data_IF_159797672533
#
_entry.id   IF_159797672533
#
_cell.length_a   1.000
_cell.length_b   1.000
_cell.length_c   1.000
_cell.angle_alpha   90.00
_cell.angle_beta   90.00
_cell.angle_gamma   90.00
#
_symmetry.space_group_name_H-M   'P 1'
#
loop_
_entity.id
_entity.type
_entity.pdbx_description
1 polymer ?
#
# COMPACT_ATOMS: atom_id res chain seq x y z
N UNK A 1 -14.49 37.36 -11.79
CA UNK A 1 -13.85 35.91 -10.94
C UNK A 1 -14.68 35.70 -10.38
N UNK A 2 -15.32 36.57 -8.91
CA UNK A 2 -16.24 35.93 -7.73
C UNK A 2 -17.90 35.48 -8.36
N UNK A 3 -18.76 35.29 -9.52
CA UNK A 3 -20.04 34.98 -9.78
C UNK A 3 -19.86 33.78 -11.19
N UNK A 4 -18.91 32.72 -11.19
CA UNK A 4 -18.83 32.03 -11.77
C UNK A 4 -18.82 30.98 -10.89
N UNK A 5 -17.84 31.01 -9.69
CA UNK A 5 -17.83 29.80 -9.10
C UNK A 5 -19.28 29.87 -8.19
N UNK A 6 -19.84 30.34 -7.56
CA UNK A 6 -20.68 30.51 -7.06
C UNK A 6 -22.23 29.96 -8.01
N UNK A 7 -22.23 29.91 -9.54
CA UNK A 7 -22.78 28.93 -10.38
C UNK A 7 -22.36 27.56 -10.19
N UNK A 8 -21.13 27.44 -9.96
CA UNK A 8 -20.43 25.84 -10.14
C UNK A 8 -21.01 25.04 -8.99
N UNK A 9 -20.52 25.98 -7.87
CA UNK A 9 -21.19 25.01 -6.76
C UNK A 9 -22.87 24.81 -6.50
N UNK A 10 -23.69 25.49 -7.19
CA UNK A 10 -25.02 25.30 -7.06
C UNK A 10 -25.09 24.00 -7.75
N UNK A 11 -24.95 23.74 -9.28
CA UNK A 11 -25.30 22.41 -9.89
C UNK A 11 -24.82 21.29 -9.55
N UNK A 12 -23.32 21.56 -8.55
CA UNK A 12 -22.52 20.08 -7.88
C UNK A 12 -23.41 20.02 -7.09
N UNK A 13 -23.84 20.84 -6.07
CA UNK A 13 -24.96 20.31 -4.31
C UNK A 13 -26.57 19.51 -5.21
N UNK A 14 -26.64 19.81 -6.36
CA UNK A 14 -28.11 18.96 -6.98
C UNK A 14 -27.79 17.51 -7.55
N UNK A 15 -26.55 17.56 -7.75
CA UNK A 15 -26.19 15.99 -8.39
C UNK A 15 -26.30 15.29 -7.32
N UNK A 16 -25.75 15.66 -6.26
CA UNK A 16 -25.34 14.57 -5.32
C UNK A 16 -26.73 14.10 -4.44
N UNK A 17 -27.57 15.04 -4.60
CA UNK A 17 -28.99 14.42 -4.13
C UNK A 17 -29.79 13.53 -4.76
N UNK A 18 -29.48 13.07 -6.01
CA UNK A 18 -29.81 12.17 -6.45
C UNK A 18 -29.16 10.92 -6.98
N UNK A 19 -28.22 11.01 -6.12
CA UNK A 19 -27.43 9.42 -6.26
C UNK A 19 -27.55 8.53 -4.75
N UNK A 20 -28.06 9.45 -4.37
CA UNK A 20 -28.07 8.51 -2.52
C UNK A 20 -29.55 7.91 -2.47
N UNK A 21 -30.06 7.12 -3.60
CA UNK A 21 -31.59 6.50 -3.09
C UNK A 21 -31.89 5.81 -3.39
N UNK A 22 -31.02 4.56 -3.65
CA UNK A 22 -31.00 2.92 -3.68
C UNK A 22 -29.96 2.79 -3.04
N UNK A 23 -29.88 1.89 -1.81
CA UNK A 23 -29.09 0.93 -1.51
C UNK A 23 -29.95 0.65 -0.31
N UNK A 24 -30.24 -0.95 0.07
CA UNK A 24 -30.02 -1.90 0.81
C UNK A 24 -30.44 -3.24 0.13
N UNK A 25 -30.19 -4.73 -0.02
CA UNK A 25 -30.43 -5.40 0.61
C UNK A 25 -29.32 -6.63 0.64
N UNK A 26 -28.80 -7.30 1.30
CA UNK A 26 -27.51 -8.83 1.37
C UNK A 26 -27.81 -10.22 1.39
N UNK A 27 -26.93 -11.01 0.94
CA UNK A 27 -26.32 -12.22 1.39
C UNK A 27 -27.49 -13.30 1.95
N UNK A 28 -26.95 -14.46 1.89
CA UNK A 28 -26.10 -15.67 1.14
C UNK A 28 -26.79 -17.18 0.80
N UNK A 29 -25.97 -17.96 0.39
CA UNK A 29 -25.29 -18.91 -0.07
C UNK A 29 -26.21 -20.25 0.21
N UNK A 30 -26.26 -21.32 -1.00
CA UNK A 30 -26.78 -22.92 -1.14
C UNK A 30 -26.34 -24.22 0.28
N UNK A 31 -27.11 -25.08 -0.18
CA UNK A 31 -26.42 -26.28 -0.02
C UNK A 31 -27.67 -27.43 1.20
N UNK A 32 -27.82 -28.49 0.46
CA UNK A 32 -26.74 -29.94 0.26
C UNK A 32 -27.68 -30.69 0.11
N UNK A 33 -27.21 -31.82 -0.59
CA UNK A 33 -27.78 -33.19 -1.38
C UNK A 33 -28.04 -34.80 -0.33
N UNK A 34 -28.62 -35.31 -0.46
CA UNK A 34 -29.14 -36.68 -0.14
C UNK A 34 -27.73 -38.14 0.75
N UNK A 35 -28.41 -38.96 1.14
CA UNK A 35 -27.02 -40.29 1.66
C UNK A 35 -28.25 -41.28 2.00
N UNK A 36 -27.40 -42.25 1.54
CA UNK A 36 -28.29 -43.94 1.57
C UNK A 36 -27.74 -44.48 2.43
N UNK A 37 -28.34 -45.65 2.73
CA UNK A 37 -27.95 -46.67 3.83
C UNK A 37 -26.91 -47.89 3.72
N UNK A 38 -26.51 -48.52 4.61
CA UNK A 38 -26.36 -50.12 4.76
C UNK A 38 -25.73 -50.56 5.96
N UNK A 39 -26.22 -51.85 6.34
CA UNK A 39 -26.39 -52.76 7.72
C UNK A 39 -25.24 -54.13 7.12
N UNK A 40 -24.98 -54.68 8.69
CA UNK A 40 -24.62 -55.93 9.42
C UNK A 40 -23.50 -56.59 9.20
N UNK A 41 -23.61 -57.28 10.32
CA UNK A 41 -23.38 -58.66 11.03
C UNK A 41 -21.34 -59.23 10.57
N UNK A 42 -21.33 -60.08 11.95
CA UNK A 42 -20.36 -61.13 12.74
C UNK A 42 -20.55 -62.47 12.59
N UNK A 43 -19.23 -62.78 12.71
CA UNK A 43 -18.95 -64.28 13.63
C UNK A 43 -18.72 -65.90 12.53
N UNK A 44 -17.34 -65.91 13.21
CA UNK A 44 -16.57 -67.35 14.21
C UNK A 44 -17.43 -68.55 13.76
N UNK A 45 -16.79 -69.74 13.86
CA UNK A 45 -16.79 -70.71 14.82
C UNK A 45 -15.86 -71.61 14.61
N UNK A 46 -14.53 -71.83 15.15
CA UNK A 46 -14.02 -73.13 16.11
C UNK A 46 -14.70 -75.01 15.61
N UNK A 47 -13.46 -75.88 15.52
CA UNK A 47 -13.37 -77.02 16.50
C UNK A 47 -12.47 -77.66 15.93
N UNK A 48 -11.91 -78.69 17.10
CA UNK A 48 -10.55 -79.29 17.01
C UNK A 48 -11.18 -81.09 17.30
N UNK A 49 -10.68 -82.19 17.29
CA UNK A 49 -10.07 -83.02 18.03
C UNK A 49 -9.34 -84.18 17.21
N UNK A 50 -8.37 -85.08 17.96
CA UNK A 50 -8.06 -86.26 18.29
C UNK A 50 -7.00 -86.66 18.92
N UNK A 51 -7.26 -87.84 20.17
CA UNK A 51 -6.80 -88.50 20.83
C UNK A 51 -5.46 -89.59 20.84
N UNK A 52 -5.02 -89.92 21.52
CA UNK A 52 -3.96 -90.52 22.52
C UNK A 52 -2.77 -90.86 22.17
N UNK A 53 -1.91 -90.14 22.87
CA UNK A 53 -0.71 -90.67 22.82
C UNK A 53 -0.08 -90.09 24.50
N UNK A 54 -0.12 -90.76 25.39
CA UNK A 54 -0.20 -89.86 26.85
C UNK A 54 1.75 -90.22 27.03
N UNK A 55 2.47 -89.12 26.57
CA UNK A 55 3.19 -88.38 26.97
C UNK A 55 2.52 -87.08 27.68
N UNK A 56 2.81 -86.86 28.66
CA UNK A 56 2.50 -85.98 29.80
C UNK A 56 3.56 -84.95 29.75
N UNK A 57 3.33 -83.96 27.93
CA UNK A 57 3.79 -83.05 27.56
C UNK A 57 3.25 -81.44 27.85
N UNK A 58 3.40 -80.58 27.94
CA UNK A 58 2.98 -78.79 28.03
C UNK A 58 3.14 -78.55 26.47
N UNK A 59 2.07 -78.04 25.43
CA UNK A 59 2.47 -77.31 24.19
C UNK A 59 2.79 -76.40 24.44
N UNK A 60 2.73 -75.37 24.05
CA UNK A 60 3.73 -74.37 23.69
C UNK A 60 3.39 -73.16 25.28
N UNK A 61 4.13 -72.64 26.26
CA UNK A 61 3.93 -71.50 26.58
C UNK A 61 2.67 -70.57 26.60
N UNK A 62 1.74 -70.46 27.71
CA UNK A 62 0.78 -69.55 27.09
C UNK A 62 1.05 -68.01 26.91
N UNK A 63 0.31 -67.39 25.66
CA UNK A 63 0.93 -65.98 25.23
C UNK A 63 0.72 -65.27 26.53
N UNK A 64 1.52 -64.67 27.53
CA UNK A 64 1.47 -63.74 28.09
C UNK A 64 1.44 -61.94 27.65
N UNK A 65 0.86 -61.17 27.94
CA UNK A 65 0.05 -59.55 27.35
C UNK A 65 1.45 -59.00 27.57
N UNK A 66 2.29 -58.52 26.82
CA UNK A 66 3.70 -57.65 26.85
C UNK A 66 4.81 -58.54 27.50
N UNK A 67 5.30 -59.63 27.17
CA UNK A 67 5.69 -60.30 27.96
C UNK A 67 5.96 -61.39 26.62
N UNK A 68 7.40 -62.11 26.75
CA UNK A 68 7.98 -62.91 25.83
C UNK A 68 8.82 -64.08 26.60
N UNK A 69 8.34 -65.08 26.30
CA UNK A 69 9.38 -66.05 26.99
C UNK A 69 10.28 -66.75 26.57
N UNK A 70 11.16 -67.41 26.98
CA UNK A 70 13.15 -67.83 26.61
C UNK A 70 12.77 -68.95 25.57
N UNK A 71 11.68 -69.83 26.09
CA UNK A 71 11.58 -71.45 25.05
C UNK A 71 10.96 -70.58 23.87
N UNK A 72 10.07 -69.55 23.33
CA UNK A 72 9.76 -69.04 22.61
C UNK A 72 10.43 -68.37 21.41
N UNK A 73 11.73 -68.12 22.04
CA UNK A 73 12.93 -67.14 21.59
C UNK A 73 13.72 -68.04 20.17
N UNK A 74 13.89 -69.34 20.38
CA UNK A 74 14.33 -70.00 19.03
C UNK A 74 13.38 -70.87 18.50
N UNK A 75 12.12 -70.84 18.23
CA UNK A 75 11.18 -71.63 17.42
C UNK A 75 11.39 -72.77 16.77
N UNK A 76 12.49 -73.44 17.50
CA UNK A 76 12.68 -74.85 17.26
C UNK A 76 11.79 -76.37 18.03
N UNK A 77 10.95 -75.63 18.70
CA UNK A 77 10.17 -77.12 19.56
C UNK A 77 8.84 -76.08 20.06
N UNK A 78 7.84 -77.15 19.90
CA UNK A 78 6.29 -77.16 20.04
C UNK A 78 5.98 -77.82 21.28
N UNK A 79 6.67 -78.75 22.00
CA UNK A 79 6.21 -79.75 22.88
C UNK A 79 7.78 -80.01 23.99
N UNK A 80 6.82 -79.66 25.57
CA UNK A 80 7.84 -79.20 26.26
C UNK A 80 7.78 -80.42 27.22
N UNK A 81 8.58 -81.01 28.21
CA UNK A 81 8.41 -81.76 28.74
C UNK A 81 7.93 -81.23 30.34
N UNK A 82 7.30 -82.07 31.13
CA UNK A 82 7.11 -82.18 32.44
C UNK A 82 7.78 -81.78 33.94
N UNK A 83 8.72 -80.95 34.13
CA UNK A 83 9.71 -80.42 34.62
C UNK A 83 9.72 -79.20 33.76
N UNK A 84 9.69 -78.49 33.00
CA UNK A 84 10.55 -77.42 32.25
C UNK A 84 10.18 -76.25 32.68
N UNK A 85 10.59 -75.44 32.64
CA UNK A 85 10.32 -73.71 33.23
C UNK A 85 10.72 -73.28 32.01
N UNK A 86 9.97 -72.28 31.45
CA UNK A 86 9.39 -70.91 30.98
C UNK A 86 9.63 -70.08 31.29
N UNK A 87 10.49 -68.81 31.13
CA UNK A 87 10.77 -67.60 31.89
C UNK A 87 10.32 -66.54 31.33
N UNK A 88 9.31 -65.83 31.78
CA UNK A 88 8.95 -64.80 30.54
C UNK A 88 9.99 -63.65 30.90
N UNK A 89 10.26 -62.79 30.39
CA UNK A 89 10.29 -61.14 30.47
C UNK A 89 9.31 -60.02 30.14
N UNK A 90 9.25 -59.36 30.41
CA UNK A 90 8.12 -58.16 30.15
C UNK A 90 8.97 -57.77 28.54
N UNK A 91 7.93 -57.23 27.99
CA UNK A 91 8.66 -56.78 26.63
C UNK A 91 9.31 -55.38 26.64
N UNK A 92 10.04 -55.05 26.03
CA UNK A 92 10.63 -53.37 26.15
C UNK A 92 10.08 -52.74 26.21
N UNK A 93 9.91 -51.84 27.40
CA UNK A 93 9.00 -50.80 28.01
C UNK A 93 7.81 -51.13 28.55
N UNK A 94 7.94 -52.32 29.06
CA UNK A 94 6.80 -52.71 30.02
C UNK A 94 7.82 -53.39 31.31
N UNK A 95 7.37 -52.99 32.24
CA UNK A 95 7.26 -53.29 33.49
C UNK A 95 7.09 -54.75 34.40
N UNK A 96 7.03 -55.37 35.30
CA UNK A 96 6.49 -56.03 36.07
C UNK A 96 5.88 -55.88 37.09
N UNK A 97 4.58 -55.83 37.31
CA UNK A 97 3.52 -55.24 38.16
C UNK A 97 3.35 -56.17 39.47
N UNK A 98 3.10 -57.27 39.12
CA UNK A 98 2.53 -58.93 39.71
C UNK A 98 2.78 -59.68 39.04
N UNK A 99 3.15 -60.73 40.00
CA UNK A 99 2.36 -62.41 39.59
C UNK A 99 4.15 -62.95 39.35
N UNK A 100 4.62 -64.11 38.78
CA UNK A 100 5.88 -64.99 38.50
C UNK A 100 5.98 -64.67 37.10
N UNK A 101 7.68 -64.27 37.08
CA UNK A 101 8.68 -64.87 35.87
C UNK A 101 8.67 -66.34 35.56
N UNK A 102 8.71 -66.90 36.23
CA UNK A 102 8.67 -68.73 36.29
C UNK A 102 7.59 -68.94 35.75
N UNK A 103 6.87 -69.63 34.58
CA UNK A 103 6.19 -70.60 34.77
C UNK A 103 6.65 -72.46 34.63
N UNK A 104 6.02 -73.50 35.21
CA UNK A 104 6.93 -74.24 35.27
C UNK A 104 5.29 -75.69 34.22
N UNK A 105 6.26 -76.44 33.46
CA UNK A 105 5.17 -77.14 33.09
C UNK A 105 4.96 -78.71 34.02
N UNK A 106 3.87 -78.31 34.64
CA UNK A 106 3.00 -79.44 36.07
C UNK A 106 1.95 -80.32 35.53
N UNK A 107 1.97 -81.29 36.07
CA UNK A 107 1.15 -82.38 35.92
C UNK A 107 -0.26 -81.81 36.90
N UNK A 108 -1.21 -81.50 36.26
CA UNK A 108 -2.75 -81.60 36.86
C UNK A 108 -3.80 -82.69 36.75
N UNK A 109 -4.59 -82.50 37.08
CA UNK A 109 -6.21 -83.49 37.06
C UNK A 109 -6.84 -82.94 35.99
N UNK A 110 -7.00 -83.46 35.27
CA UNK A 110 -7.56 -83.37 33.80
C UNK A 110 -9.31 -84.00 34.47
N UNK A 111 -10.37 -82.96 33.68
CA UNK A 111 -11.54 -83.64 33.85
C UNK A 111 -11.47 -84.96 32.98
N UNK A 112 -12.27 -85.87 34.26
CA UNK A 112 -12.86 -87.22 34.73
C UNK A 112 -11.45 -88.18 35.12
N UNK A 113 -10.53 -87.65 35.93
CA UNK A 113 -9.69 -88.16 36.60
C UNK A 113 -8.07 -88.39 35.67
N UNK A 114 -8.48 -88.00 34.52
CA UNK A 114 -6.89 -88.01 33.57
C UNK A 114 -5.76 -87.05 33.79
N UNK A 115 -4.97 -87.81 34.33
CA UNK A 115 -3.66 -86.79 34.30
C UNK A 115 -3.40 -85.99 33.19
N UNK A 116 -3.44 -84.63 33.54
CA UNK A 116 -3.06 -83.66 31.99
C UNK A 116 -2.00 -82.70 32.66
N UNK A 117 -0.98 -82.47 31.44
CA UNK A 117 0.08 -81.18 31.88
C UNK A 117 -0.38 -79.79 31.39
N UNK A 118 -0.07 -78.49 32.58
CA UNK A 118 0.02 -77.65 32.27
C UNK A 118 1.20 -76.67 32.41
N UNK A 119 0.99 -75.36 31.99
CA UNK A 119 2.05 -74.41 32.44
C UNK A 119 1.17 -73.71 33.95
N UNK A 120 1.59 -73.87 34.72
CA UNK A 120 1.29 -72.96 36.22
C UNK A 120 2.41 -72.63 37.07
N UNK A 121 2.52 -71.12 37.23
CA UNK A 121 1.42 -70.19 37.74
C UNK A 121 1.55 -69.76 35.96
N UNK A 122 0.02 -68.49 36.07
CA UNK A 122 -0.13 -67.71 34.77
C UNK A 122 -0.15 -66.60 35.35
N UNK A 123 0.47 -65.74 35.93
CA UNK A 123 0.26 -65.04 36.49
C UNK A 123 0.66 -63.61 36.43
N UNK A 124 2.11 -63.54 35.30
CA UNK A 124 2.87 -62.70 35.69
C UNK A 124 2.12 -61.04 34.53
N UNK A 125 1.93 -60.28 34.99
CA UNK A 125 1.32 -58.74 34.38
C UNK A 125 2.35 -57.76 34.65
N UNK A 126 2.39 -57.84 33.37
CA UNK A 126 3.25 -56.28 32.59
C UNK A 126 2.76 -55.41 32.34
N UNK A 127 3.21 -54.11 32.97
CA UNK A 127 2.43 -52.83 32.43
C UNK A 127 3.17 -51.93 31.85
N UNK A 128 2.94 -51.03 31.21
CA UNK A 128 3.59 -49.67 30.38
C UNK A 128 4.62 -49.18 31.31
N UNK A 129 5.81 -49.00 30.97
CA UNK A 129 6.36 -47.97 31.91
C UNK A 129 5.82 -46.72 31.98
N UNK A 130 5.95 -45.68 32.83
CA UNK A 130 5.48 -44.82 33.04
C UNK A 130 6.45 -43.57 33.59
N UNK A 131 6.80 -42.55 32.18
CA UNK A 131 7.49 -41.61 32.47
C UNK A 131 6.69 -40.09 33.44
N UNK A 132 7.53 -39.51 33.79
CA UNK A 132 7.54 -38.29 34.70
C UNK A 132 6.89 -37.36 33.99
N UNK A 133 5.77 -36.57 34.97
CA UNK A 133 4.50 -35.84 33.81
C UNK A 133 6.34 -34.39 32.98
N UNK A 134 6.36 -34.39 31.83
CA UNK A 134 7.36 -33.13 31.36
C UNK A 134 7.30 -31.85 31.39
N UNK A 135 6.41 -31.44 32.20
CA UNK A 135 5.86 -29.97 33.23
C UNK A 135 5.52 -29.07 31.92
N UNK A 136 5.30 -27.79 32.18
CA UNK A 136 4.77 -26.95 31.36
C UNK A 136 6.16 -26.58 30.88
N UNK A 137 6.11 -25.34 29.63
CA UNK A 137 6.72 -24.86 29.11
C UNK A 137 6.32 -23.46 28.70
N UNK A 138 6.64 -22.35 29.51
CA UNK A 138 5.76 -21.08 29.19
C UNK A 138 5.92 -20.70 27.99
N UNK A 139 4.58 -19.83 27.76
CA UNK A 139 4.56 -19.14 26.32
C UNK A 139 4.17 -20.14 25.63
N UNK A 140 3.89 -21.66 25.59
CA UNK A 140 3.35 -23.15 25.01
C UNK A 140 2.02 -23.43 25.41
N UNK A 141 1.40 -24.24 24.70
CA UNK A 141 0.63 -25.28 24.89
C UNK A 141 0.89 -26.44 24.63
N UNK A 142 0.28 -27.66 25.25
CA UNK A 142 1.45 -28.89 24.84
C UNK A 142 -0.70 -29.97 24.48
N UNK A 143 -0.33 -30.53 23.59
CA UNK A 143 -0.97 -31.40 23.32
C UNK A 143 -1.83 -32.48 24.03
N UNK A 144 -0.93 -33.16 24.81
CA UNK A 144 -1.32 -34.22 25.22
C UNK A 144 -0.71 -34.24 27.14
N UNK A 145 -2.03 -34.33 27.73
CA UNK A 145 -2.21 -33.71 29.03
C UNK A 145 -1.72 -34.37 30.40
N UNK A 146 -2.14 -36.22 29.96
CA UNK A 146 -1.86 -37.11 30.60
C UNK A 146 -1.58 -38.40 30.05
N UNK A 147 -1.52 -39.35 31.06
CA UNK A 147 -1.46 -40.77 30.34
C UNK A 147 0.32 -41.15 29.76
N UNK A 148 1.25 -40.74 30.21
CA UNK A 148 3.00 -40.45 29.94
C UNK A 148 3.36 -41.91 30.08
N UNK A 149 2.54 -42.48 29.12
CA UNK A 149 3.65 -44.31 29.11
C UNK A 149 4.40 -44.33 28.19
N UNK A 150 5.03 -45.25 27.96
CA UNK A 150 5.78 -45.64 26.87
C UNK A 150 5.30 -45.59 25.47
N UNK A 151 6.32 -45.18 24.99
CA UNK A 151 6.18 -44.34 23.42
C UNK A 151 5.10 -43.22 23.13
N UNK A 152 4.53 -42.93 24.20
CA UNK A 152 3.65 -41.36 24.42
C UNK A 152 4.47 -39.98 23.74
N UNK A 153 4.20 -39.28 22.79
CA UNK A 153 4.97 -38.70 22.01
C UNK A 153 4.22 -37.27 22.47
N UNK A 154 5.08 -36.42 23.08
CA UNK A 154 4.12 -35.06 23.48
C UNK A 154 5.11 -33.94 22.82
N UNK A 155 3.90 -33.27 22.53
CA UNK A 155 4.52 -32.24 21.73
C UNK A 155 4.04 -30.76 22.33
N UNK A 156 4.59 -29.72 22.06
CA UNK A 156 4.52 -28.38 22.26
C UNK A 156 4.46 -27.51 21.60
N UNK A 157 3.59 -26.52 21.89
CA UNK A 157 3.65 -25.45 20.40
C UNK A 157 3.67 -24.27 21.03
N UNK A 158 4.43 -22.92 20.17
CA UNK A 158 4.51 -21.85 21.16
C UNK A 158 3.21 -21.01 20.96
N UNK A 159 3.10 -20.46 21.66
CA UNK A 159 2.51 -19.31 21.42
C UNK A 159 2.35 -18.37 20.50
N UNK A 160 1.08 -17.53 19.93
CA UNK A 160 1.18 -16.44 18.82
C UNK A 160 2.22 -15.28 19.62
N UNK A 161 3.19 -14.93 18.61
CA UNK A 161 4.35 -14.01 19.44
C UNK A 161 5.48 -14.39 19.79
N UNK A 162 5.45 -16.31 19.77
CA UNK A 162 6.88 -16.71 19.91
C UNK A 162 7.11 -17.54 19.30
N UNK A 163 8.46 -18.39 19.40
CA UNK A 163 9.51 -18.65 18.57
C UNK A 163 10.20 -19.74 19.65
N UNK A 164 10.05 -21.24 18.83
CA UNK A 164 10.51 -22.48 19.69
C UNK A 164 11.95 -22.63 19.31
N UNK A 165 12.50 -22.43 20.30
CA UNK A 165 13.86 -23.04 20.49
C UNK A 165 13.85 -24.60 21.12
N UNK A 166 14.87 -25.27 20.11
CA UNK A 166 14.86 -27.03 20.29
C UNK A 166 13.91 -27.53 19.55
N UNK A 167 13.52 -28.93 20.02
CA UNK A 167 12.82 -30.08 19.49
C UNK A 167 11.40 -29.67 19.86
N UNK A 168 10.21 -29.56 19.09
CA UNK A 168 9.24 -29.40 20.03
C UNK A 168 8.41 -30.59 20.53
N UNK A 169 8.85 -31.71 20.41
CA UNK A 169 8.40 -32.59 20.71
C UNK A 169 9.53 -33.82 21.50
N UNK A 170 8.67 -34.81 22.78
CA UNK A 170 9.70 -35.61 23.72
C UNK A 170 9.05 -36.61 23.54
N UNK A 171 9.69 -38.70 23.70
CA UNK A 171 8.81 -39.35 23.37
C UNK A 171 9.36 -39.92 25.45
N UNK A 172 8.61 -40.70 25.84
CA UNK A 172 8.63 -41.23 27.28
C UNK A 172 9.37 -42.65 26.18
N UNK A 173 10.72 -42.90 27.07
CA UNK A 173 11.46 -44.03 26.70
C UNK A 173 11.25 -45.40 27.44
N UNK A 174 11.72 -46.19 27.48
CA UNK A 174 11.24 -47.41 28.03
C UNK A 174 12.06 -47.35 29.08
N UNK A 175 13.13 -46.65 29.50
CA UNK A 175 13.66 -46.77 30.52
C UNK A 175 13.03 -45.63 31.81
N UNK A 176 11.64 -45.29 31.77
CA UNK A 176 10.83 -44.63 32.45
C UNK A 176 11.17 -43.01 32.02
N UNK A 177 12.53 -42.57 31.53
CA UNK A 177 12.85 -41.26 31.32
C UNK A 177 12.53 -40.24 29.46
N UNK A 178 12.08 -39.33 29.75
CA UNK A 178 12.03 -39.04 28.17
C UNK A 178 13.25 -38.54 27.86
N UNK A 179 13.54 -39.04 25.93
CA UNK A 179 14.24 -39.13 25.51
C UNK A 179 15.32 -37.86 24.97
N UNK A 180 14.55 -36.46 25.52
CA UNK A 180 15.11 -35.04 24.98
C UNK A 180 14.89 -34.11 26.65
N UNK A 181 15.07 -32.72 26.75
CA UNK A 181 15.02 -32.01 27.14
C UNK A 181 13.59 -30.97 26.84
N UNK A 182 13.05 -30.56 27.71
CA UNK A 182 11.62 -29.43 27.30
C UNK A 182 12.44 -28.16 26.47
N UNK A 183 11.13 -28.08 25.51
CA UNK A 183 11.72 -26.91 24.65
C UNK A 183 11.50 -25.34 24.92
N UNK A 184 11.83 -24.60 24.62
CA UNK A 184 11.64 -22.77 25.54
C UNK A 184 11.22 -22.26 24.05
N UNK A 185 9.74 -21.78 24.85
CA UNK A 185 9.55 -20.43 23.81
C UNK A 185 9.75 -19.19 24.00
N UNK A 186 10.40 -18.49 23.12
CA UNK A 186 11.51 -17.43 23.01
C UNK A 186 10.00 -16.46 22.35
N UNK A 187 9.82 -14.58 23.01
CA UNK A 187 9.94 -13.93 22.44
C UNK A 187 9.95 -13.51 20.82
N UNK A 188 9.48 -13.56 19.50
CA UNK A 188 10.02 -12.84 18.39
C UNK A 188 9.81 -11.59 18.55
N UNK A 189 10.92 -11.36 18.29
CA UNK A 189 11.63 -9.67 18.34
C UNK A 189 13.14 -9.54 17.35
N UNK A 190 13.30 -8.79 17.20
CA UNK A 190 14.01 -8.32 16.30
C UNK A 190 15.38 -7.99 17.13
N UNK A 191 16.86 -8.35 16.80
CA UNK A 191 17.66 -7.89 17.93
C UNK A 191 18.03 -6.80 18.44
N UNK A 192 18.88 -6.47 19.32
CA UNK A 192 19.36 -5.40 19.94
C UNK A 192 20.20 -4.64 19.18
N UNK A 193 20.47 -3.01 18.84
CA UNK A 193 21.05 -2.84 17.88
C UNK A 193 22.30 -2.01 18.75
N UNK A 194 23.40 -2.12 18.57
CA UNK A 194 24.37 -1.55 19.22
C UNK A 194 24.35 -0.01 18.73
N UNK A 195 24.85 0.81 20.05
CA UNK A 195 25.14 2.05 19.79
C UNK A 195 25.46 2.88 18.33
N UNK A 196 25.18 3.83 17.98
CA UNK A 196 26.04 4.65 16.85
C UNK A 196 26.75 5.99 17.37
N UNK A 197 27.97 5.73 16.77
CA UNK A 197 28.89 6.77 17.17
C UNK A 197 28.22 8.40 16.80
N UNK A 198 28.20 9.54 17.66
CA UNK A 198 27.74 10.92 17.21
C UNK A 198 26.15 10.75 16.71
N UNK A 199 25.28 9.72 17.26
CA UNK A 199 23.93 9.40 17.01
C UNK A 199 23.11 8.64 18.25
N UNK A 200 22.28 8.38 17.94
CA UNK A 200 20.95 7.76 18.95
C UNK A 200 20.20 6.92 17.87
N UNK A 201 19.99 5.71 18.57
CA UNK A 201 18.50 5.02 17.61
C UNK A 201 17.12 5.07 18.50
N UNK A 202 16.35 5.60 17.93
CA UNK A 202 14.81 5.40 18.14
C UNK A 202 14.12 4.35 17.55
N UNK A 203 13.76 3.83 18.25
CA UNK A 203 12.97 2.56 18.41
C UNK A 203 11.25 2.93 18.51
N UNK A 204 10.39 2.31 17.32
CA UNK A 204 8.70 2.81 17.15
C UNK A 204 8.30 1.61 18.62
N UNK A 205 9.01 0.88 18.61
CA UNK A 205 8.25 0.00 19.76
C UNK A 205 9.31 -1.16 20.53
N UNK A 206 9.56 -0.65 22.21
CA UNK A 206 10.70 -0.83 22.75
C UNK A 206 10.87 -2.31 22.92
N UNK A 207 9.36 -3.11 22.32
CA UNK A 207 9.47 -4.54 22.53
C UNK A 207 10.19 -5.12 21.41
N UNK A 208 10.56 -4.30 20.04
CA UNK A 208 11.30 -4.72 19.12
C UNK A 208 10.21 -6.27 18.44
N UNK A 209 8.75 -5.59 18.22
CA UNK A 209 8.40 -6.88 17.20
C UNK A 209 8.07 -6.49 16.38
N UNK A 210 8.01 -7.88 15.64
CA UNK A 210 7.64 -7.80 14.02
C UNK A 210 7.30 -6.99 13.43
N UNK A 211 7.62 -6.20 12.08
CA UNK A 211 6.58 -4.66 11.67
C UNK A 211 6.97 -3.55 12.59
N UNK A 212 7.79 -3.71 13.17
CA UNK A 212 8.54 -2.34 14.11
C UNK A 212 9.32 -1.69 13.17
N UNK A 213 9.70 -0.45 13.67
CA UNK A 213 10.93 0.61 13.04
C UNK A 213 11.36 0.90 13.96
N UNK A 214 13.14 1.01 13.95
CA UNK A 214 14.14 1.55 14.34
C UNK A 214 14.60 2.88 12.98
N UNK A 215 14.99 3.53 13.92
CA UNK A 215 15.37 4.78 12.89
C UNK A 215 16.68 5.93 13.46
N UNK A 216 17.91 5.60 12.91
CA UNK A 216 18.68 6.26 13.01
C UNK A 216 18.48 7.76 12.89
N UNK A 217 19.12 8.75 14.38
CA UNK A 217 18.94 9.81 13.96
C UNK A 217 20.33 10.40 14.56
N UNK A 218 21.28 10.99 14.08
CA UNK A 218 22.06 11.70 14.12
C UNK A 218 22.56 12.84 15.23
N UNK A 219 23.29 13.43 15.42
CA UNK A 219 23.28 14.63 16.40
C UNK A 219 23.40 15.53 14.86
N UNK A 220 23.26 17.28 15.50
CA UNK A 220 23.28 18.01 14.79
C UNK A 220 25.17 18.23 14.32
N UNK A 221 25.21 18.61 12.88
CA UNK A 221 26.31 18.70 12.22
C UNK A 221 26.60 17.27 12.02
N UNK A 222 26.38 15.92 12.39
CA UNK A 222 26.64 14.81 11.40
C UNK A 222 26.06 14.28 11.00
N UNK A 223 25.94 13.08 9.71
CA UNK A 223 24.73 12.62 8.71
C UNK A 223 25.35 11.53 8.60
N UNK A 224 24.24 10.17 8.39
CA UNK A 224 24.91 8.70 8.79
C UNK A 224 24.96 8.29 7.71
N UNK A 225 26.46 7.41 7.61
CA UNK A 225 26.55 6.85 6.72
C UNK A 225 25.87 5.56 6.03
N UNK A 226 24.69 5.97 5.17
CA UNK A 226 23.64 5.27 4.69
C UNK A 226 22.74 5.62 3.88
N UNK A 227 22.54 5.01 3.04
CA UNK A 227 21.38 5.42 2.24
C UNK A 227 20.17 5.99 2.87
N UNK A 228 19.21 4.59 3.69
CA UNK A 228 18.84 4.64 4.69
C UNK A 228 18.67 4.86 6.27
N UNK A 229 18.31 5.56 7.07
CA UNK A 229 18.25 6.25 8.15
C UNK A 229 17.40 4.96 9.06
N UNK A 230 15.93 4.14 8.12
CA UNK A 230 15.04 2.92 8.92
C UNK A 230 15.31 2.05 8.57
N UNK A 231 15.08 1.43 9.55
CA UNK A 231 15.07 -0.37 9.42
C UNK A 231 13.70 -0.85 9.81
N UNK A 232 13.26 -2.15 9.32
CA UNK A 232 12.11 -2.67 9.85
C UNK A 232 12.18 -3.85 10.43
N UNK A 233 11.32 -4.18 11.08
CA UNK A 233 11.80 -5.74 12.02
C UNK A 233 11.02 -6.98 10.97
N UNK A 234 11.47 -7.44 10.44
CA UNK A 234 11.22 -8.49 9.29
C UNK A 234 10.39 -10.13 10.70
N UNK A 235 9.63 -10.46 9.76
CA UNK A 235 8.91 -11.99 10.31
C UNK A 235 10.07 -12.68 10.74
N UNK A 236 10.96 -12.86 10.14
CA UNK A 236 12.43 -13.83 10.38
C UNK A 236 12.96 -13.36 11.85
N UNK A 237 12.62 -12.45 12.73
CA UNK A 237 13.16 -11.30 14.08
C UNK A 237 14.21 -10.84 13.64
N UNK A 238 14.42 -10.36 12.11
CA UNK A 238 15.62 -9.67 11.91
C UNK A 238 15.33 -8.20 11.09
N UNK A 239 16.64 -7.41 11.40
CA UNK A 239 16.79 -6.02 11.13
C UNK A 239 16.39 -6.29 9.74
N UNK A 240 15.56 -5.25 8.50
CA UNK A 240 15.66 -5.43 7.23
C UNK A 240 17.27 -4.80 7.20
N UNK A 241 17.72 -4.74 5.80
CA UNK A 241 18.96 -4.72 5.13
C UNK A 241 19.56 -3.44 5.47
N UNK A 242 21.13 -2.74 5.99
CA UNK A 242 21.35 -1.19 5.85
C UNK A 242 21.61 -1.31 4.39
N UNK A 243 21.13 -0.13 3.63
CA UNK A 243 22.16 0.19 2.28
C UNK A 243 22.96 0.59 2.34
N UNK A 244 24.06 0.66 2.82
CA UNK A 244 25.51 1.28 2.84
C UNK A 244 26.20 2.01 1.53
N UNK A 245 26.23 3.48 1.99
CA UNK A 245 26.87 4.01 0.47
C UNK A 245 28.28 3.97 0.64
N UNK A 246 29.84 3.14 1.55
CA UNK A 246 30.41 2.38 1.34
C UNK A 246 30.88 2.25 2.47
N UNK A 247 31.69 1.36 3.03
CA UNK A 247 32.68 0.86 3.92
C UNK A 247 31.75 0.33 5.24
N UNK A 248 32.48 -0.71 5.78
CA UNK A 248 31.20 -1.56 6.97
C UNK A 248 31.23 -0.87 7.97
N UNK A 249 31.15 0.66 8.44
CA UNK A 249 30.77 0.92 9.66
C UNK A 249 29.81 1.91 9.42
N UNK A 250 28.37 1.25 10.42
CA UNK A 250 27.58 2.45 10.69
C UNK A 250 27.55 3.11 11.61
N UNK A 251 28.17 4.78 11.40
CA UNK A 251 28.99 5.75 11.98
C UNK A 251 27.52 6.55 11.32
N UNK A 252 27.30 8.06 12.05
CA UNK A 252 27.13 9.11 12.27
C UNK A 252 28.32 10.02 11.71
N UNK A 253 28.88 10.06 10.69
CA UNK A 253 30.05 11.17 10.14
C UNK A 253 29.58 12.41 9.72
N UNK A 254 30.80 13.39 10.57
CA UNK A 254 30.71 14.78 10.43
C UNK A 254 29.88 15.25 9.01
N UNK A 255 29.30 16.12 9.06
CA UNK A 255 29.13 16.47 7.49
C UNK A 255 30.08 18.11 7.13
N UNK A 256 30.04 17.77 5.66
CA UNK A 256 31.16 19.14 4.84
C UNK A 256 30.46 19.40 3.51
N UNK A 257 31.03 20.53 3.91
CA UNK A 257 30.36 21.19 2.67
C UNK A 257 31.67 21.33 1.71
N UNK A 258 31.50 20.88 0.07
CA UNK A 258 32.33 20.64 -0.56
C UNK A 258 32.62 22.10 -1.00
N UNK A 259 33.96 22.39 -1.83
CA UNK A 259 34.08 23.91 -2.09
C UNK A 259 33.36 24.13 -3.04
N UNK A 260 32.17 25.03 -3.32
CA UNK A 260 31.37 25.91 -4.31
C UNK A 260 32.12 25.82 -5.68
N UNK A 261 31.01 24.71 -6.59
CA UNK A 261 32.05 24.72 -7.96
C UNK A 261 31.97 26.35 -8.81
N UNK A 262 33.05 26.99 -9.24
CA UNK A 262 33.55 28.44 -9.80
C UNK A 262 32.29 28.17 -11.23
N UNK A 263 30.95 28.88 -11.16
CA UNK A 263 30.34 28.65 -12.78
C UNK A 263 30.57 29.40 -13.51
N UNK A 264 31.90 30.94 -13.43
CA UNK A 264 32.54 31.31 -14.14
C UNK A 264 33.43 32.45 -14.06
N UNK A 265 34.44 32.82 -14.88
CA UNK A 265 35.41 33.37 -14.89
C UNK A 265 35.64 34.81 -14.03
N UNK A 266 34.55 35.64 -13.60
CA UNK A 266 34.38 36.29 -13.20
C UNK A 266 34.02 36.60 -11.65
N UNK A 267 33.51 35.41 -10.86
CA UNK A 267 33.92 35.03 -9.85
C UNK A 267 34.69 34.74 -9.09
N UNK A 268 35.20 35.35 -7.89
CA UNK A 268 35.76 35.09 -6.46
C UNK A 268 34.93 34.30 -5.70
N UNK A 269 36.05 33.67 -5.08
CA UNK A 269 35.29 32.88 -3.92
C UNK A 269 36.23 33.39 -2.61
N UNK A 270 36.09 33.96 -2.00
CA UNK A 270 36.99 34.40 -0.57
C UNK A 270 36.56 33.36 0.34
N UNK A 271 37.21 32.21 0.73
CA UNK A 271 37.04 31.34 1.88
C UNK A 271 37.26 31.80 3.11
N UNK A 272 36.50 30.66 3.85
CA UNK A 272 36.52 31.74 5.56
C UNK A 272 38.01 31.06 5.93
N UNK A 273 37.86 31.73 7.05
CA UNK A 273 39.86 31.41 7.72
C UNK A 273 39.87 29.96 7.84
N UNK A 274 38.58 29.32 8.81
CA UNK A 274 38.37 27.86 9.10
C UNK A 274 38.62 26.89 8.41
N UNK A 275 38.57 27.04 6.81
CA UNK A 275 39.01 26.08 5.44
C UNK A 275 40.26 24.75 5.93
N UNK A 276 39.16 23.22 6.26
CA UNK A 276 40.26 22.77 6.92
C UNK A 276 40.23 21.94 5.15
N UNK A 277 41.93 21.60 4.68
CA UNK A 277 41.61 20.92 3.14
C UNK A 277 40.82 21.57 2.34
N UNK A 278 39.71 20.58 1.49
CA UNK A 278 39.39 20.87 0.49
C UNK A 278 37.55 21.15 1.25
N UNK A 279 37.15 20.94 2.28
CA UNK A 279 35.91 21.07 2.89
C UNK A 279 35.80 22.35 3.75
N UNK A 280 34.69 22.52 4.10
CA UNK A 280 33.58 23.65 5.47
C UNK A 280 33.12 23.06 6.14
N UNK A 281 33.15 23.59 7.25
CA UNK A 281 32.58 22.57 8.48
C UNK A 281 31.07 23.77 8.61
N UNK A 282 29.80 22.83 8.84
CA UNK A 282 28.77 23.53 9.48
C UNK A 282 29.04 24.97 10.19
N UNK A 283 28.51 26.08 9.48
CA UNK A 283 28.41 27.20 10.68
C UNK A 283 30.11 28.38 9.63
N UNK A 284 30.45 27.53 8.52
CA UNK A 284 31.27 28.31 7.98
C UNK A 284 30.57 29.43 6.80
N UNK A 285 31.26 30.61 6.86
CA UNK A 285 30.71 31.12 6.01
C UNK A 285 32.03 31.66 5.06
N UNK A 286 31.63 31.91 3.25
CA UNK A 286 32.36 32.12 2.45
C UNK A 286 31.70 33.19 1.83
N UNK A 287 32.64 34.19 1.05
CA UNK A 287 31.92 35.33 0.63
C UNK A 287 32.22 35.26 -1.12
N UNK A 288 31.53 35.35 -2.25
CA UNK A 288 31.43 35.60 -3.71
C UNK A 288 31.59 36.94 -3.88
N UNK A 289 31.98 37.24 -4.77
CA UNK A 289 32.70 38.98 -5.42
C UNK A 289 32.91 38.41 -6.44
N UNK A 290 32.20 40.12 -7.36
CA UNK A 290 32.41 40.01 -8.51
C UNK A 290 33.65 41.12 -9.35
N UNK A 291 34.15 40.76 -10.15
CA UNK A 291 35.52 41.64 -10.76
C UNK A 291 34.85 42.38 -11.15
N UNK A 292 33.56 42.31 -11.76
CA UNK A 292 33.15 43.97 -12.50
C UNK A 292 32.94 44.64 -11.42
N UNK A 293 32.46 44.69 -10.24
CA UNK A 293 31.90 44.88 -9.36
C UNK A 293 32.22 45.18 -8.29
N UNK A 294 32.72 45.92 -7.22
CA UNK A 294 33.31 45.90 -5.57
C UNK A 294 32.34 45.62 -4.96
N UNK A 295 31.29 46.13 -5.26
CA UNK A 295 29.53 46.05 -4.49
C UNK A 295 28.75 44.91 -4.39
N UNK A 296 28.95 43.83 -5.45
CA UNK A 296 28.38 42.98 -5.27
C UNK A 296 29.29 41.55 -4.46
N UNK A 297 29.09 41.80 -3.11
CA UNK A 297 29.51 40.58 -1.82
C UNK A 297 28.04 40.46 -1.67
N UNK A 298 28.10 38.91 -1.96
CA UNK A 298 27.69 37.79 -1.44
C UNK A 298 28.17 36.83 -0.67
N UNK A 299 26.83 36.90 0.81
CA UNK A 299 27.63 35.24 1.41
C UNK A 299 26.68 34.37 1.69
N UNK A 300 27.87 33.06 1.62
CA UNK A 300 26.62 31.81 2.00
C UNK A 300 27.61 31.11 2.94
N UNK A 301 26.36 30.84 3.67
CA UNK A 301 26.97 29.98 5.13
C UNK A 301 26.67 28.60 4.49
N UNK A 302 27.28 27.34 4.97
CA UNK A 302 27.59 26.22 5.11
C UNK A 302 26.48 25.53 6.47
N UNK A 303 25.38 24.45 6.23
CA UNK A 303 24.41 24.34 6.72
C UNK A 303 24.71 23.15 7.25
N UNK A 304 24.15 22.48 8.12
CA UNK A 304 24.14 21.03 9.16
C UNK A 304 23.66 20.66 8.08
N UNK A 305 23.01 20.47 7.03
CA UNK A 305 22.70 19.23 6.22
C UNK A 305 24.12 19.17 4.99
N UNK A 306 24.62 19.84 4.99
CA UNK A 306 25.98 20.04 3.88
C UNK A 306 25.52 20.91 2.82
N UNK A 307 25.02 21.48 2.58
CA UNK A 307 24.61 22.52 1.78
C UNK A 307 24.74 24.22 1.83
N UNK A 308 25.05 24.55 0.53
CA UNK A 308 25.36 26.14 0.89
C UNK A 308 23.89 27.00 1.26
N UNK A 309 24.06 28.06 1.84
CA UNK A 309 22.66 28.68 2.35
C UNK A 309 21.83 29.33 0.76
N UNK A 310 22.98 29.62 -0.24
CA UNK A 310 22.73 30.09 -1.04
C UNK A 310 23.69 29.85 -1.74
N UNK A 311 23.15 29.57 -3.31
CA UNK A 311 24.11 29.44 -4.66
C UNK A 311 24.98 30.80 -5.28
N UNK A 312 26.12 30.12 -5.91
CA UNK A 312 27.14 31.43 -6.67
C UNK A 312 25.86 32.25 -7.63
N UNK A 313 25.78 33.84 -7.11
CA UNK A 313 25.70 34.51 -7.66
C UNK A 313 26.12 35.18 -9.32
N UNK A 314 25.27 35.63 -9.81
CA UNK A 314 25.79 35.87 -11.75
C UNK A 314 26.30 37.30 -11.35
N UNK A 315 27.77 37.15 -11.74
CA UNK A 315 28.50 38.37 -12.25
C UNK A 315 27.73 38.78 -13.62
N UNK A 316 27.80 40.53 -13.64
CA UNK A 316 27.39 41.04 -14.82
C UNK A 316 28.92 40.85 -15.18
N UNK A 317 28.59 40.08 -17.15
CA UNK A 317 29.93 39.85 -17.91
C UNK A 317 30.52 41.85 -18.17
N UNK A 318 31.52 41.32 -18.61
CA UNK A 318 31.91 43.27 -18.85
C UNK A 318 31.88 43.11 -20.29
N UNK A 319 30.45 43.23 -21.11
CA UNK A 319 30.27 43.15 -22.17
C UNK A 319 30.70 44.78 -23.19
N UNK A 320 31.59 44.46 -24.37
CA UNK A 320 32.01 45.42 -25.01
C UNK A 320 30.81 45.91 -26.22
N UNK A 321 29.81 45.59 -25.74
CA UNK A 321 28.53 45.32 -26.39
C UNK A 321 27.53 45.56 -26.39
N UNK A 322 26.43 46.36 -26.60
CA UNK A 322 24.62 47.01 -26.15
C UNK A 322 23.93 45.82 -26.14
N UNK A 323 22.90 46.10 -25.52
CA UNK A 323 21.73 44.89 -26.16
C UNK A 323 21.23 45.43 -27.43
N UNK A 324 21.01 44.30 -28.12
CA UNK A 324 20.22 44.61 -29.80
C UNK A 324 18.72 45.42 -29.61
N UNK A 325 18.97 46.34 -30.73
CA UNK A 325 17.65 47.07 -30.39
C UNK A 325 16.26 46.40 -31.16
N UNK A 326 15.76 45.75 -30.67
CA UNK A 326 14.14 44.86 -31.53
C UNK A 326 13.37 45.99 -32.40
N UNK A 327 12.82 45.11 -33.06
CA UNK A 327 11.80 45.74 -33.68
C UNK A 327 11.40 46.94 -33.57
N UNK A 328 11.61 48.26 -34.34
CA UNK A 328 11.22 49.12 -34.03
C UNK A 328 9.91 49.89 -34.88
N UNK A 329 8.70 49.33 -33.84
CA UNK A 329 6.78 49.52 -34.53
C UNK A 329 6.91 51.27 -35.03
N UNK A 330 6.39 51.04 -36.74
CA UNK A 330 5.81 52.63 -37.16
C UNK A 330 7.68 53.56 -37.25
N UNK A 331 8.26 52.87 -37.68
CA UNK A 331 9.99 53.59 -37.60
C UNK A 331 10.64 53.16 -38.18
N UNK A 332 11.67 53.68 -38.56
CA UNK A 332 13.16 52.78 -38.43
C UNK A 332 14.42 53.71 -37.85
N UNK A 333 15.41 53.67 -37.82
CA UNK A 333 17.10 53.71 -37.53
C UNK A 333 17.88 53.62 -38.07
N UNK A 334 18.93 54.54 -37.96
CA UNK A 334 19.76 54.90 -38.88
C UNK A 334 21.10 54.11 -38.56
N UNK A 335 21.33 52.57 -38.80
CA UNK A 335 22.38 52.29 -37.95
C UNK A 335 23.49 52.42 -39.68
N UNK A 336 24.57 52.54 -39.42
CA UNK A 336 25.42 53.22 -40.36
C UNK A 336 26.17 51.96 -40.57
N UNK A 337 25.76 50.68 -40.38
CA UNK A 337 26.51 49.22 -40.58
C UNK A 337 24.73 48.24 -40.84
N UNK A 338 24.55 48.29 -42.17
CA UNK A 338 23.53 47.75 -42.75
C UNK A 338 23.09 46.01 -42.00
N UNK A 339 22.84 46.00 -41.03
CA UNK A 339 22.66 44.97 -39.91
C UNK A 339 21.41 44.96 -39.85
N UNK A 340 20.65 44.21 -40.72
CA UNK A 340 19.17 43.59 -40.22
C UNK A 340 19.59 42.01 -39.30
N UNK A 341 18.69 42.31 -37.99
CA UNK A 341 18.71 41.24 -37.00
C UNK A 341 19.92 40.47 -36.99
N UNK A 342 20.13 40.38 -35.59
CA UNK A 342 20.93 39.80 -34.34
C UNK A 342 22.73 40.09 -34.52
N UNK A 343 23.00 41.86 -34.67
CA UNK A 343 24.64 42.13 -34.25
C UNK A 343 24.55 42.79 -32.92
N UNK A 344 25.29 42.66 -32.24
CA UNK A 344 25.86 42.93 -30.78
C UNK A 344 26.40 44.68 -31.80
N UNK A 345 25.82 45.71 -30.91
CA UNK A 345 26.00 46.94 -31.10
C UNK A 345 27.34 47.34 -30.38
N UNK A 346 28.97 47.69 -31.19
CA UNK A 346 30.06 48.02 -29.95
C UNK A 346 29.81 49.57 -29.06
N UNK A 347 30.28 49.51 -28.17
CA UNK A 347 30.55 50.55 -27.06
C UNK A 347 30.83 51.92 -28.14
N UNK A 348 30.11 52.99 -27.76
CA UNK A 348 30.59 54.65 -28.56
C UNK A 348 29.37 54.73 -29.89
N UNK A 349 28.64 53.40 -30.22
CA UNK A 349 28.11 53.70 -31.05
C UNK A 349 26.49 54.64 -30.93
N UNK A 350 26.70 55.30 -31.45
CA UNK A 350 25.18 56.33 -31.67
C UNK A 350 24.11 56.26 -32.45
N UNK A 351 23.08 55.78 -31.95
CA UNK A 351 21.85 55.45 -33.26
C UNK A 351 20.64 56.47 -33.56
N UNK A 352 19.78 56.86 -34.63
CA UNK A 352 18.67 57.98 -34.43
C UNK A 352 17.84 57.03 -35.31
N UNK A 353 16.68 57.88 -34.47
CA UNK A 353 15.43 57.17 -34.64
C UNK A 353 14.45 58.08 -35.47
N UNK A 354 13.76 57.31 -36.30
CA UNK A 354 12.43 58.02 -37.25
C UNK A 354 11.55 56.99 -37.15
N UNK A 355 10.58 57.92 -37.29
CA UNK A 355 9.02 57.21 -37.43
C UNK A 355 8.25 57.21 -38.53
N UNK A 356 7.72 56.35 -38.90
CA UNK A 356 6.57 56.33 -40.59
C UNK A 356 5.77 57.44 -40.44
N UNK A 357 5.11 58.17 -41.66
CA UNK A 357 4.37 59.23 -41.89
C UNK A 357 3.16 58.94 -41.05
N UNK A 358 2.55 59.44 -40.74
CA UNK A 358 1.37 59.89 -39.92
C UNK A 358 1.61 59.70 -38.04
N UNK A 359 2.93 59.01 -37.43
CA UNK A 359 3.40 58.70 -36.50
C UNK A 359 4.49 60.10 -35.70
N UNK A 360 4.40 60.71 -35.14
CA UNK A 360 5.33 61.34 -33.79
C UNK A 360 6.53 60.84 -32.88
N UNK A 361 7.47 60.89 -33.23
CA UNK A 361 8.90 60.25 -31.92
C UNK A 361 8.67 60.83 -30.72
N UNK A 362 8.45 60.28 -29.59
CA UNK A 362 8.14 60.11 -28.38
C UNK A 362 9.23 60.04 -27.60
N UNK A 363 10.21 60.76 -27.04
CA UNK A 363 11.45 60.55 -26.19
C UNK A 363 12.79 61.25 -27.34
N UNK A 364 13.97 60.49 -26.96
CA UNK A 364 15.25 60.85 -27.40
C UNK A 364 15.56 60.48 -28.78
N UNK A 365 15.44 61.43 -29.60
CA UNK A 365 15.86 61.15 -31.00
C UNK A 365 16.75 60.67 -31.71
N UNK A 366 18.23 60.20 -30.43
CA UNK A 366 18.87 59.22 -30.86
C UNK A 366 19.17 58.60 -29.22
N UNK A 367 20.00 57.53 -29.33
CA UNK A 367 20.90 56.96 -28.18
C UNK A 367 21.65 56.26 -28.42
N UNK A 368 23.06 56.26 -27.66
CA UNK A 368 24.31 56.33 -27.57
C UNK A 368 24.99 55.23 -26.58
N UNK A 369 25.33 53.94 -27.33
CA UNK A 369 25.81 53.02 -26.32
C UNK A 369 27.30 53.33 -25.28
N UNK A 370 27.24 53.64 -24.37
CA UNK A 370 28.21 53.61 -23.17
C UNK A 370 29.63 52.74 -23.39
N UNK A 371 30.37 53.51 -22.68
CA UNK A 371 31.66 52.16 -22.47
C UNK A 371 31.43 51.13 -21.21
N UNK A 372 30.27 51.27 -20.64
CA UNK A 372 30.16 50.31 -20.04
C UNK A 372 28.79 48.96 -20.48
N UNK A 373 28.80 49.20 -21.33
CA UNK A 373 27.28 48.10 -22.22
C UNK A 373 26.30 48.84 -22.45
N UNK A 374 26.21 49.77 -21.49
CA UNK A 374 24.57 50.27 -21.24
C UNK A 374 24.15 51.39 -21.89
N UNK A 375 23.24 51.90 -22.63
CA UNK A 375 22.51 52.24 -23.30
C UNK A 375 22.27 53.80 -22.78
N UNK A 376 22.64 55.37 -23.09
CA UNK A 376 22.68 56.47 -22.40
C UNK A 376 20.93 56.28 -22.06
N UNK A 377 20.07 55.83 -23.11
CA UNK A 377 18.83 56.91 -23.19
C UNK A 377 18.07 55.21 -23.34
N UNK A 378 16.74 55.06 -22.68
CA UNK A 378 15.20 54.21 -23.25
C UNK A 378 15.26 54.09 -24.89
N UNK A 379 14.85 53.19 -25.67
CA UNK A 379 14.67 53.18 -27.00
C UNK A 379 13.02 54.14 -27.42
N UNK A 380 13.39 55.23 -28.21
CA UNK A 380 11.75 55.98 -27.97
C UNK A 380 10.18 55.22 -28.30
N UNK A 381 9.73 55.59 -29.07
CA UNK A 381 8.15 55.25 -29.15
C UNK A 381 7.67 56.25 -30.70
N UNK A 382 6.94 55.62 -31.37
CA UNK A 382 6.38 56.77 -32.62
C UNK A 382 4.94 56.00 -31.97
N UNK A 383 4.17 57.53 -31.70
CA UNK A 383 2.97 57.59 -31.19
C UNK A 383 2.02 58.24 -32.58
N UNK A 384 1.40 57.75 -32.81
CA UNK A 384 -0.10 57.84 -33.96
C UNK A 384 -0.48 59.55 -33.57
N UNK A 385 -0.92 60.10 -34.66
CA UNK A 385 -1.51 61.49 -34.40
C UNK A 385 -2.91 61.11 -34.36
N UNK A 386 -3.46 61.86 -32.87
CA UNK A 386 -4.52 61.66 -32.25
C UNK A 386 -5.38 62.75 -32.96
N UNK A 387 -5.14 63.41 -33.91
CA UNK A 387 -6.26 64.27 -34.92
C UNK A 387 -6.63 63.15 -35.89
N UNK A 388 -6.37 61.64 -36.27
CA UNK A 388 -7.29 61.38 -37.14
C UNK A 388 -8.31 60.22 -36.48
N UNK A 389 -8.34 60.67 -34.71
CA UNK A 389 -8.99 59.20 -34.48
C UNK A 389 -10.62 59.43 -33.81
N UNK A 390 -11.22 60.48 -34.55
CA UNK A 390 -12.15 60.52 -33.90
C UNK A 390 -13.43 60.41 -34.77
N UNK A 391 -13.33 59.30 -35.94
CA UNK A 391 -14.16 59.17 -36.44
C UNK A 391 -14.89 57.78 -36.67
N UNK A 392 -14.36 56.51 -36.17
CA UNK A 392 -15.14 54.86 -35.95
C UNK A 392 -15.15 54.47 -34.89
N UNK A 393 -14.95 55.48 -33.14
CA UNK A 393 -15.74 54.49 -32.21
C UNK A 393 -17.31 54.78 -31.58
N UNK A 394 -17.88 54.35 -32.10
CA UNK A 394 -19.59 55.04 -32.12
C UNK A 394 -19.96 54.06 -32.24
N UNK A 395 -20.12 52.92 -33.40
CA UNK A 395 -21.13 51.97 -33.50
C UNK A 395 -20.73 50.60 -32.99
N UNK A 396 -19.70 50.48 -32.53
CA UNK A 396 -19.34 48.69 -31.85
C UNK A 396 -20.28 48.30 -30.69
N UNK A 397 -20.04 49.41 -29.65
CA UNK A 397 -20.55 49.39 -28.39
C UNK A 397 -22.18 49.17 -28.34
N UNK A 398 -22.55 49.44 -28.84
CA UNK A 398 -24.70 49.21 -29.17
C UNK A 398 -24.84 48.05 -29.55
N UNK A 399 -23.94 46.99 -30.12
CA UNK A 399 -24.54 45.55 -31.20
C UNK A 399 -24.11 44.67 -30.05
N UNK A 400 -23.18 44.93 -28.91
CA UNK A 400 -22.73 44.03 -27.80
C UNK A 400 -24.04 43.57 -27.08
N UNK A 401 -24.90 44.61 -26.74
CA UNK A 401 -25.40 45.12 -25.24
C UNK A 401 -26.73 44.37 -25.81
N UNK A 402 -27.19 44.51 -26.96
CA UNK A 402 -28.63 44.38 -27.54
C UNK A 402 -28.30 42.86 -27.49
N UNK A 403 -27.69 42.36 -27.94
CA UNK A 403 -27.41 40.77 -28.25
C UNK A 403 -27.56 39.57 -26.48
N UNK A 404 -26.74 40.04 -26.12
CA UNK A 404 -26.62 39.88 -25.08
C UNK A 404 -28.17 40.07 -23.70
N UNK A 405 -28.91 40.91 -24.24
CA UNK A 405 -30.26 40.34 -23.11
C UNK A 405 -31.18 39.76 -24.05
N UNK A 406 -30.91 39.41 -25.29
CA UNK A 406 -31.84 38.62 -25.53
C UNK A 406 -31.68 36.87 -25.52
N UNK A 407 -30.54 36.94 -25.22
CA UNK A 407 -30.37 34.94 -24.66
C UNK A 407 -30.72 34.96 -23.22
N UNK A 408 -30.88 36.02 -22.52
CA UNK A 408 -30.99 35.94 -20.85
C UNK A 408 -32.95 35.71 -21.33
N UNK A 409 -33.45 36.61 -22.33
CA UNK A 409 -34.96 36.32 -22.45
C UNK A 409 -35.17 34.97 -22.91
N UNK A 410 -34.86 34.54 -24.20
CA UNK A 410 -35.04 32.91 -23.99
C UNK A 410 -34.54 31.86 -23.42
N UNK A 411 -33.59 32.36 -21.98
CA UNK A 411 -33.44 31.13 -21.07
C UNK A 411 -34.78 31.29 -19.99
N UNK A 412 -35.07 32.57 -20.11
CA UNK A 412 -36.44 32.12 -19.33
C UNK A 412 -37.67 31.53 -19.61
N UNK A 413 -37.55 32.40 -20.72
CA UNK A 413 -38.58 31.58 -21.68
C UNK A 413 -38.93 30.02 -21.70
N UNK A 414 -37.64 29.63 -21.89
CA UNK A 414 -37.32 27.92 -21.67
C UNK A 414 -37.64 27.41 -20.30
N UNK A 415 -36.80 27.83 -19.72
CA UNK A 415 -37.27 27.31 -18.16
C UNK A 415 -38.78 27.42 -17.78
N UNK A 416 -39.57 28.63 -17.87
CA UNK A 416 -40.81 28.64 -17.88
C UNK A 416 -41.92 27.48 -19.15
N UNK A 417 -41.43 27.12 -20.00
CA UNK A 417 -42.10 26.71 -20.50
C UNK A 417 -41.65 25.20 -19.87
N UNK A 418 -40.40 24.66 -19.97
CA UNK A 418 -40.32 23.10 -19.04
C UNK A 418 -40.72 22.92 -17.82
N UNK A 419 -40.67 23.90 -17.04
CA UNK A 419 -42.02 24.17 -15.77
C UNK A 419 -42.84 23.67 -15.86
N UNK A 420 -44.15 24.48 -16.92
CA UNK A 420 -45.32 24.06 -17.10
C UNK A 420 -45.58 23.04 -17.63
N UNK A 421 -44.79 22.36 -18.75
CA UNK A 421 -44.53 21.48 -19.39
C UNK A 421 -44.08 20.06 -18.30
N UNK A 422 -43.74 20.42 -17.32
CA UNK A 422 -43.92 19.14 -16.18
C UNK A 422 -45.19 19.21 -15.22
N UNK A 423 -45.68 20.55 -15.12
CA UNK A 423 -46.92 20.58 -14.31
C UNK A 423 -48.03 20.07 -15.09
N UNK A 424 -48.13 19.52 -16.44
CA UNK A 424 -49.20 19.45 -16.91
C UNK A 424 -48.76 17.52 -16.98
N UNK A 425 -47.71 17.29 -17.02
CA UNK A 425 -47.54 16.05 -16.82
C UNK A 425 -47.85 15.50 -15.42
N UNK A 426 -47.86 16.30 -14.27
CA UNK A 426 -48.21 15.62 -13.15
C UNK A 426 -49.82 15.80 -13.04
N UNK A 427 -50.49 17.03 -13.96
CA UNK A 427 -51.79 16.74 -13.73
C UNK A 427 -52.47 15.90 -14.52
N UNK A 428 -51.98 15.30 -15.61
CA UNK A 428 -52.23 14.12 -16.78
C UNK A 428 -52.25 12.81 -16.00
N UNK A 429 -51.08 12.68 -14.80
CA UNK A 429 -51.10 11.31 -13.70
C UNK A 429 -52.15 11.05 -12.90
N UNK A 430 -52.70 12.43 -12.39
CA UNK A 430 -53.68 12.93 -11.17
C UNK A 430 -55.15 12.41 -12.35
N UNK A 431 -55.93 12.77 -13.47
CA UNK A 431 -56.35 12.57 -14.36
C UNK A 431 -56.47 11.19 -14.83
N UNK A 432 -55.51 10.25 -14.87
CA UNK A 432 -55.46 8.90 -14.92
C UNK A 432 -55.77 8.04 -13.75
N UNK A 433 -55.86 8.86 -12.51
CA UNK A 433 -56.52 7.95 -11.35
C UNK A 433 -57.94 8.02 -11.17
N UNK A 434 -58.42 9.35 -11.84
CA UNK A 434 -59.80 9.84 -11.35
C UNK A 434 -60.73 9.47 -12.39
N UNK A 435 -60.62 9.09 -13.80
CA UNK A 435 -61.53 7.91 -14.56
C UNK A 435 -61.78 6.63 -14.49
N UNK A 436 -60.88 5.91 -14.17
CA UNK A 436 -61.18 4.70 -13.41
C UNK A 436 -62.29 4.53 -12.53
N UNK A 437 -62.55 5.47 -11.64
CA UNK A 437 -63.94 5.35 -10.85
C UNK A 437 -65.07 5.99 -10.86
N UNK A 438 -65.32 6.61 -12.68
CA UNK A 438 -66.38 7.36 -12.68
C UNK A 438 -67.48 6.68 -13.66
N UNK A 439 -67.29 4.97 -14.02
CA UNK A 439 -68.19 4.55 -14.25
C UNK A 439 -69.54 4.07 -13.78
N UNK A 440 -69.79 4.60 -12.44
CA UNK A 440 -70.71 4.22 -11.77
C UNK A 440 -71.99 5.25 -11.13
N UNK A 441 -71.96 6.54 -11.69
CA UNK A 441 -72.83 7.38 -11.21
C UNK A 441 -73.02 8.15 -12.27
N UNK A 442 -74.56 8.15 -12.85
CA UNK A 442 -75.42 8.59 -13.73
C UNK A 442 -75.05 8.38 -15.13
N UNK A 443 -76.21 7.57 -16.26
CA UNK A 443 -77.33 7.82 -16.43
C UNK A 443 -78.03 9.26 -15.84
N UNK A 444 -79.04 9.56 -16.85
CA UNK A 444 -79.50 11.08 -16.88
C UNK A 444 -78.54 12.34 -17.41
N UNK A 445 -78.41 12.84 -18.63
CA UNK A 445 -79.39 13.80 -19.62
C UNK A 445 -79.28 13.58 -20.67
N UNK A 446 -80.15 13.27 -21.27
CA UNK A 446 -79.84 13.55 -23.04
C UNK A 446 -80.24 15.12 -23.55
N UNK A 447 -79.49 15.82 -24.53
CA UNK A 447 -80.21 16.22 -25.31
C UNK A 447 -79.15 16.86 -26.56
N UNK A 448 -80.28 16.23 -27.45
CA UNK A 448 -79.64 16.28 -29.07
C UNK A 448 -80.07 17.58 -29.48
N UNK A 449 -78.74 18.01 -30.78
CA UNK A 449 -79.00 18.35 -32.26
C UNK A 449 -77.48 18.69 -32.49
N UNK A 450 -77.49 17.47 -33.53
CA UNK A 450 -77.74 17.48 -34.94
C UNK A 450 -77.07 18.87 -36.07
N UNK A 451 -76.43 18.59 -36.89
CA UNK A 451 -76.42 18.25 -38.23
C UNK A 451 -76.48 19.63 -38.87
N UNK A 452 -74.75 20.01 -39.89
CA UNK A 452 -74.94 20.01 -41.16
C UNK A 452 -73.39 21.00 -41.54
N UNK A 453 -73.10 20.78 -42.34
CA UNK A 453 -72.70 21.82 -43.19
C UNK A 453 -72.03 22.84 -44.06
N UNK A 454 -71.13 23.15 -44.33
CA UNK A 454 -70.50 22.76 -46.05
C UNK A 454 -69.17 23.46 -46.04
N UNK A 455 -68.42 22.65 -47.01
CA UNK A 455 -67.59 23.10 -48.18
C UNK A 455 -68.07 23.60 -49.12
N UNK A 456 -67.47 25.12 -49.43
CA UNK A 456 -66.89 25.12 -51.12
C UNK A 456 -66.32 26.50 -51.35
N UNK A 457 -65.81 26.13 -52.53
CA UNK A 457 -64.63 27.10 -52.95
C UNK A 457 -64.40 28.28 -53.86
N UNK A 458 -63.59 28.77 -53.81
CA UNK A 458 -63.15 29.80 -55.03
C UNK A 458 -64.02 31.35 -55.37
N UNK A 459 -63.38 32.42 -55.25
CA UNK A 459 -62.79 33.64 -56.63
C UNK A 459 -62.20 34.83 -56.09
N UNK A 460 -60.57 35.31 -56.63
CA UNK A 460 -60.28 35.86 -56.49
C UNK A 460 -60.50 37.12 -57.88
N UNK A 461 -60.52 38.09 -57.69
CA UNK A 461 -59.57 39.17 -57.87
C UNK A 461 -59.72 41.00 -57.51
N UNK A 462 -59.07 41.36 -57.80
CA UNK A 462 -57.65 41.91 -58.08
C UNK A 462 -57.08 43.06 -56.71
N UNK A 463 -55.88 43.09 -57.23
CA UNK A 463 -55.09 44.09 -56.51
C UNK A 463 -55.15 45.72 -56.82
N UNK A 464 -55.03 46.56 -56.04
CA UNK A 464 -53.73 46.96 -56.49
C UNK A 464 -52.70 47.30 -55.55
N UNK A 465 -51.20 46.96 -55.78
CA UNK A 465 -49.71 47.82 -55.46
C UNK A 465 -49.95 48.95 -54.53
N UNK A 466 -48.27 49.10 -53.98
CA UNK A 466 -47.12 48.72 -53.68
C UNK A 466 -46.73 49.45 -52.88
N UNK A 467 -45.22 49.73 -52.26
CA UNK A 467 -44.35 48.95 -51.72
C UNK A 467 -44.13 48.70 -50.19
N UNK A 468 -44.00 47.28 -49.56
CA UNK A 468 -42.47 46.97 -49.74
C UNK A 468 -41.10 47.92 -48.11
N UNK A 469 -40.86 46.96 -47.88
CA UNK A 469 -39.32 47.17 -47.19
C UNK A 469 -39.23 47.55 -45.08
N UNK A 470 -39.09 46.78 -44.10
CA UNK A 470 -38.35 45.40 -44.38
C UNK A 470 -37.79 45.16 -42.50
N UNK A 471 -38.22 43.76 -42.34
CA UNK A 471 -37.71 43.78 -40.50
C UNK A 471 -36.98 44.53 -39.94
#
# INVERSE_FOLDING_TARGET
MKLNEILLSIVTSLVLLVLNGCDSVINVSDSDVSNVAQSVAQHNHITATDRNQHFHFCGEPPVVVNAVSNLMRNQKHNVFKVGEIAIYSCDVGYEKVSGNEETQCVVTDGPNGVMSSRWQPIDLMCQPVKCSDPGHVDDATRRVTAHFLYNTNVVYECKDGFRMIGVPFMTCKADGHWNRPKPNCQKKRCPEVESVANGRIVYSDVERKTDSKLEYVCQPGFKLNALNAIRYCRQDDSWSDLQHMNETSLECLVVKCESPIRPHTGLRILPSRSKSGNSYKPGDVIIFSCDTSPKTKASSKCLTDGQWSRGPPHCPEKTNYCPTIGDFVHGFYNSSTNLSKSISIKVNTRIAFYCDDSYILEGSPSMTCLSNGVWNTSVPKCAFNEAVRQSQSSQLTILITSIAALVVIVFVISCVVVCRWRQQQVQRRRWQQYFGHYNHRQSKTNIMLNQNEMKCFRQTPPKPTVPVTDL
#
